data_IF_455543991516
#
_entry.id   IF_455543991516
#
_cell.length_a   1.000
_cell.length_b   1.000
_cell.length_c   1.000
_cell.angle_alpha   90.00
_cell.angle_beta   90.00
_cell.angle_gamma   90.00
#
_symmetry.space_group_name_H-M   'P 1'
#
loop_
_entity.id
_entity.type
_entity.pdbx_description
1 polymer ?
#
# COMPACT_ATOMS: atom_id res chain seq x y z
N UNK A 1 -0.49 -41.50 -79.41
CA UNK A 1 0.82 -41.44 -80.20
C UNK A 1 1.78 -40.36 -79.51
N UNK A 2 3.01 -41.00 -79.10
CA UNK A 2 4.09 -40.01 -78.90
C UNK A 2 4.22 -39.66 -77.69
N UNK A 3 5.28 -40.58 -76.67
CA UNK A 3 6.36 -40.37 -75.45
C UNK A 3 7.04 -38.95 -75.92
N UNK A 4 7.05 -38.62 -74.62
CA UNK A 4 8.70 -37.97 -74.79
C UNK A 4 9.30 -37.59 -73.50
N UNK A 5 10.50 -37.91 -72.59
CA UNK A 5 10.90 -37.38 -71.23
C UNK A 5 11.56 -35.81 -70.87
N UNK A 6 11.44 -35.23 -70.27
CA UNK A 6 12.90 -34.92 -69.99
C UNK A 6 12.89 -34.48 -68.19
N UNK A 7 13.89 -34.57 -67.86
CA UNK A 7 14.76 -34.43 -66.53
C UNK A 7 15.08 -32.98 -65.79
N UNK A 8 14.77 -32.17 -64.54
CA UNK A 8 16.13 -31.73 -63.79
C UNK A 8 15.86 -30.59 -63.61
N UNK A 9 15.99 -30.41 -62.16
CA UNK A 9 16.48 -29.25 -61.66
C UNK A 9 16.69 -27.57 -61.89
N UNK A 10 15.77 -26.59 -60.22
CA UNK A 10 15.79 -25.70 -60.13
C UNK A 10 15.67 -25.61 -58.51
N UNK A 11 16.72 -25.28 -57.80
CA UNK A 11 16.30 -25.26 -56.34
C UNK A 11 16.71 -23.40 -56.65
N UNK A 12 15.29 -22.93 -55.69
CA UNK A 12 15.56 -21.55 -54.94
C UNK A 12 14.67 -21.17 -53.56
N UNK A 13 15.61 -20.98 -52.79
CA UNK A 13 15.33 -20.39 -51.63
C UNK A 13 14.22 -19.42 -51.48
N UNK A 14 12.87 -19.81 -50.46
CA UNK A 14 12.42 -19.31 -49.86
C UNK A 14 12.09 -18.69 -48.52
N UNK A 15 13.59 -17.65 -47.60
CA UNK A 15 13.26 -17.30 -46.75
C UNK A 15 12.40 -16.23 -46.79
N UNK A 16 12.15 -16.33 -45.39
CA UNK A 16 12.01 -14.66 -44.37
C UNK A 16 10.74 -14.31 -45.24
N UNK A 17 9.49 -13.72 -44.46
CA UNK A 17 9.34 -12.66 -43.80
C UNK A 17 8.14 -13.28 -42.69
N UNK A 18 7.67 -13.90 -42.12
CA UNK A 18 6.69 -13.96 -41.10
C UNK A 18 7.61 -13.14 -39.70
N UNK A 19 7.39 -11.59 -39.61
CA UNK A 19 7.07 -11.06 -38.55
C UNK A 19 6.04 -11.70 -37.74
N UNK A 20 7.02 -12.63 -36.81
CA UNK A 20 5.97 -12.93 -35.89
C UNK A 20 5.78 -11.78 -34.65
N UNK A 21 4.76 -10.84 -34.36
CA UNK A 21 4.60 -10.17 -33.48
C UNK A 21 4.42 -11.46 -32.37
N UNK A 22 5.66 -11.68 -31.75
CA UNK A 22 5.79 -12.05 -30.13
C UNK A 22 5.31 -10.97 -29.68
N UNK A 23 4.29 -11.37 -28.81
CA UNK A 23 3.79 -10.73 -27.20
C UNK A 23 5.18 -10.44 -26.56
N UNK A 24 5.68 -9.17 -25.96
CA UNK A 24 6.77 -9.31 -25.01
C UNK A 24 6.49 -10.37 -23.86
N UNK A 25 7.09 -11.72 -23.85
CA UNK A 25 6.94 -12.57 -23.17
C UNK A 25 7.35 -11.77 -21.46
N UNK A 26 6.42 -10.76 -21.18
CA UNK A 26 6.25 -10.22 -19.53
C UNK A 26 6.78 -11.60 -18.73
N UNK A 27 8.53 -11.57 -18.04
CA UNK A 27 8.59 -12.73 -17.72
C UNK A 27 8.56 -13.05 -16.24
N UNK A 28 6.81 -14.57 -16.84
CA UNK A 28 6.71 -15.53 -15.95
C UNK A 28 7.94 -15.72 -15.18
N UNK A 29 8.51 -15.56 -13.99
CA UNK A 29 9.66 -16.41 -13.00
C UNK A 29 8.58 -17.36 -12.78
N UNK A 30 9.07 -18.29 -12.50
CA UNK A 30 8.50 -20.03 -12.23
C UNK A 30 8.81 -20.09 -10.57
N UNK A 31 9.16 -18.56 -9.99
CA UNK A 31 8.84 -18.83 -8.91
C UNK A 31 7.79 -19.09 -8.06
N UNK A 32 7.09 -20.42 -7.13
CA UNK A 32 5.98 -20.66 -6.99
C UNK A 32 6.52 -19.83 -5.43
N UNK A 33 5.69 -18.18 -5.73
CA UNK A 33 5.75 -17.80 -4.57
C UNK A 33 4.64 -18.49 -3.41
N UNK A 34 5.34 -18.83 -2.43
CA UNK A 34 4.76 -19.34 -0.72
C UNK A 34 4.11 -17.79 -0.09
N UNK A 35 4.37 -16.83 -0.66
CA UNK A 35 3.59 -15.57 0.05
C UNK A 35 2.33 -15.50 0.05
N UNK A 36 1.48 -15.46 1.20
CA UNK A 36 -0.07 -15.31 1.27
C UNK A 36 -0.17 -13.50 1.69
N UNK A 37 -0.90 -12.68 1.87
CA UNK A 37 -1.36 -11.69 2.00
C UNK A 37 -3.11 -11.78 2.44
N UNK A 38 -3.18 -10.78 3.68
CA UNK A 38 -4.77 -10.64 4.08
C UNK A 38 -4.48 -9.52 4.50
N UNK A 39 -5.63 -8.76 4.13
CA UNK A 39 -5.87 -6.89 4.33
C UNK A 39 -7.11 -6.74 4.98
N UNK A 40 -6.82 -5.85 6.03
CA UNK A 40 -8.13 -5.50 6.65
C UNK A 40 -8.33 -3.95 6.06
N UNK A 41 -9.36 -3.06 6.16
CA UNK A 41 -9.66 -1.59 6.77
C UNK A 41 -10.78 -1.47 7.47
N UNK A 42 -10.77 -0.80 8.66
CA UNK A 42 -11.69 -0.44 9.79
C UNK A 42 -12.01 1.22 9.79
N UNK A 43 -13.15 1.71 10.24
CA UNK A 43 -13.14 2.92 10.78
C UNK A 43 -12.53 3.16 11.87
N UNK A 44 -11.43 4.18 11.98
CA UNK A 44 -11.26 4.65 13.13
C UNK A 44 -11.51 6.22 13.46
N UNK A 45 -12.94 6.38 12.80
CA UNK A 45 -13.28 7.97 12.99
C UNK A 45 -13.99 7.87 14.61
N UNK A 46 -13.51 8.84 15.62
CA UNK A 46 -14.24 9.18 16.75
C UNK A 46 -15.73 9.06 16.79
N UNK A 47 -16.12 8.00 17.84
CA UNK A 47 -18.16 8.41 17.44
C UNK A 47 -18.24 9.77 18.20
N UNK A 48 -17.53 10.38 19.19
CA UNK A 48 -18.05 11.95 19.25
C UNK A 48 -17.18 12.84 18.41
N UNK A 49 -17.21 13.25 17.78
CA UNK A 49 -16.68 14.71 17.07
C UNK A 49 -16.99 15.37 17.58
N UNK A 50 -17.91 16.42 17.82
CA UNK A 50 -18.78 17.51 18.35
C UNK A 50 -17.36 18.06 19.39
N UNK A 51 -17.48 19.56 18.71
CA UNK A 51 -15.96 20.11 19.63
C UNK A 51 -14.64 19.87 19.55
N UNK A 52 -14.61 18.27 18.53
CA UNK A 52 -12.95 18.36 18.60
C UNK A 52 -12.12 19.32 17.65
N UNK A 53 -10.82 19.23 18.20
CA UNK A 53 -10.14 19.75 17.83
C UNK A 53 -8.90 19.07 16.91
N UNK A 54 -9.11 19.30 15.75
CA UNK A 54 -7.93 18.39 14.93
C UNK A 54 -6.49 19.41 14.72
N UNK A 55 -5.27 18.21 14.57
CA UNK A 55 -4.10 18.48 15.05
C UNK A 55 -3.31 19.56 13.98
N UNK A 56 -3.81 19.22 12.63
CA UNK A 56 -3.26 20.17 11.54
C UNK A 56 -3.29 21.47 11.51
N UNK A 57 -4.47 21.75 10.95
CA UNK A 57 -5.16 22.89 10.41
C UNK A 57 -6.28 23.42 11.88
N UNK A 58 -5.56 23.45 13.24
CA UNK A 58 -6.27 23.57 14.25
C UNK A 58 -7.54 24.03 13.86
N UNK A 59 -8.59 23.93 14.16
CA UNK A 59 -10.08 24.41 14.53
C UNK A 59 -11.11 23.46 14.42
N UNK A 60 -12.36 23.99 15.15
CA UNK A 60 -13.30 22.46 16.02
C UNK A 60 -13.85 21.99 14.74
N UNK A 61 -13.96 20.79 14.85
CA UNK A 61 -14.85 19.65 13.95
C UNK A 61 -16.46 20.43 14.33
N UNK A 62 -17.02 20.31 12.78
CA UNK A 62 -18.89 20.85 12.64
C UNK A 62 -19.03 19.52 12.28
N UNK A 63 -18.36 18.51 11.48
CA UNK A 63 -19.12 17.46 11.42
C UNK A 63 -18.05 15.78 10.38
N UNK A 64 -18.41 15.13 10.28
CA UNK A 64 -17.33 14.07 9.48
C UNK A 64 -18.10 14.19 7.79
N UNK A 65 -16.63 14.38 6.99
CA UNK A 65 -17.32 14.29 5.97
C UNK A 65 -16.68 13.15 5.29
N UNK A 66 -16.04 12.91 5.15
CA UNK A 66 -15.33 11.05 4.99
C UNK A 66 -14.67 10.38 6.17
N UNK A 67 -14.89 9.06 6.56
CA UNK A 67 -14.68 8.44 7.81
C UNK A 67 -13.44 8.06 7.51
N UNK A 68 -12.80 8.05 8.54
CA UNK A 68 -11.04 8.22 9.01
C UNK A 68 -11.24 6.84 8.72
N UNK A 69 -9.78 6.03 8.42
CA UNK A 69 -9.70 4.90 7.90
C UNK A 69 -8.48 4.22 8.46
N UNK A 70 -8.39 2.88 9.12
CA UNK A 70 -6.80 2.41 9.09
C UNK A 70 -6.98 1.16 8.22
N UNK A 71 -6.32 0.89 7.39
CA UNK A 71 -5.46 -0.11 7.16
C UNK A 71 -4.38 -1.23 7.49
N UNK A 72 -4.57 -2.83 7.16
CA UNK A 72 -3.61 -3.33 7.35
C UNK A 72 -3.51 -4.44 6.57
N UNK A 73 -2.30 -4.31 6.05
CA UNK A 73 -1.79 -5.66 5.26
C UNK A 73 -0.51 -6.25 5.93
N UNK A 74 -1.43 -7.96 6.10
CA UNK A 74 -0.07 -8.77 6.54
C UNK A 74 0.23 -9.82 5.54
N UNK A 75 1.57 -10.26 5.80
CA UNK A 75 2.05 -10.80 4.85
C UNK A 75 2.71 -11.80 5.80
N UNK A 76 2.82 -13.55 5.37
CA UNK A 76 3.42 -14.26 5.65
C UNK A 76 4.32 -15.45 4.50
N UNK A 77 5.53 -15.82 4.69
CA UNK A 77 6.39 -16.33 3.77
C UNK A 77 6.17 -17.91 4.54
N UNK A 78 5.69 -18.34 5.34
CA UNK A 78 5.28 -19.76 6.28
C UNK A 78 7.09 -20.11 6.69
N UNK A 79 7.73 -18.80 7.21
CA UNK A 79 8.37 -18.60 7.81
C UNK A 79 9.01 -17.24 8.71
N UNK A 80 8.41 -16.34 8.03
CA UNK A 80 8.61 -14.28 8.76
C UNK A 80 7.26 -14.12 8.22
N UNK A 81 6.40 -13.30 9.20
CA UNK A 81 5.32 -13.07 9.12
C UNK A 81 5.33 -11.30 9.58
N UNK A 82 4.51 -10.31 8.64
CA UNK A 82 5.03 -8.92 9.06
C UNK A 82 3.78 -8.11 8.82
N UNK A 83 3.81 -6.66 8.81
CA UNK A 83 2.43 -5.89 9.09
C UNK A 83 2.80 -4.44 8.75
N UNK A 84 2.19 -4.31 7.70
CA UNK A 84 2.18 -2.79 7.02
C UNK A 84 0.67 -1.85 7.70
N UNK A 85 0.66 -1.25 8.40
CA UNK A 85 -0.65 -0.05 8.62
C UNK A 85 -0.43 1.19 8.45
N UNK A 86 -1.59 1.40 7.80
CA UNK A 86 -1.61 3.01 7.41
C UNK A 86 -2.54 3.65 8.72
N UNK A 87 -2.74 4.71 8.50
CA UNK A 87 -3.84 5.58 9.33
C UNK A 87 -3.84 6.86 8.84
N UNK A 88 -5.41 6.72 8.91
CA UNK A 88 -5.68 8.71 8.37
C UNK A 88 -5.80 9.62 8.95
N UNK A 89 -4.08 9.27 9.87
CA UNK A 89 -3.95 10.82 10.66
C UNK A 89 -2.62 11.42 10.35
N UNK A 90 -2.35 12.38 11.50
CA UNK A 90 -1.37 13.47 11.14
C UNK A 90 -0.15 13.08 11.33
N UNK A 91 -0.19 11.62 11.88
CA UNK A 91 1.48 11.38 12.20
C UNK A 91 1.17 10.09 12.76
N UNK A 92 2.51 9.10 12.70
CA UNK A 92 2.14 7.64 13.36
C UNK A 92 3.49 7.88 14.47
N UNK A 93 2.80 8.22 15.67
CA UNK A 93 3.71 8.73 16.73
C UNK A 93 4.23 7.61 18.04
N UNK A 94 5.16 7.46 18.89
CA UNK A 94 5.52 6.39 19.25
C UNK A 94 4.50 5.86 20.55
N UNK A 95 3.31 6.62 21.10
CA UNK A 95 2.63 6.65 21.72
C UNK A 95 1.40 6.13 21.22
N UNK A 96 1.06 5.97 19.60
CA UNK A 96 0.72 5.11 18.72
C UNK A 96 0.92 3.61 18.04
N UNK A 97 2.41 3.76 17.78
CA UNK A 97 3.38 2.59 17.57
C UNK A 97 3.36 1.57 18.33
N UNK A 98 3.81 2.34 19.48
CA UNK A 98 3.95 1.10 20.78
C UNK A 98 3.24 0.47 21.45
N UNK A 99 1.96 1.15 21.51
CA UNK A 99 0.59 0.30 21.97
C UNK A 99 0.07 -0.75 20.72
N UNK A 100 -0.72 0.22 19.45
CA UNK A 100 -0.49 -0.64 18.39
C UNK A 100 0.02 -2.10 18.13
N UNK A 101 1.01 -1.89 17.87
CA UNK A 101 2.41 -2.56 17.59
C UNK A 101 1.98 -4.52 18.75
N UNK A 102 2.16 -4.05 19.89
CA UNK A 102 2.08 -4.70 21.02
C UNK A 102 0.81 -5.16 20.89
N UNK A 103 -0.35 -4.46 20.62
CA UNK A 103 -2.16 -4.83 20.42
C UNK A 103 -1.96 -6.41 19.16
N UNK A 104 -1.44 -5.46 17.84
CA UNK A 104 -1.26 -6.87 16.73
C UNK A 104 -0.54 -7.78 16.72
N UNK A 105 0.80 -7.78 17.63
CA UNK A 105 1.58 -9.09 17.85
C UNK A 105 0.65 -9.83 18.49
N UNK A 106 -0.20 -9.79 20.08
CA UNK A 106 -0.83 -10.49 20.85
C UNK A 106 -2.21 -10.64 20.11
N UNK A 107 -2.46 -10.51 18.94
CA UNK A 107 -3.88 -11.06 18.34
C UNK A 107 -3.31 -11.14 16.84
N UNK A 108 -2.09 -11.59 16.43
CA UNK A 108 -2.03 -12.41 15.35
C UNK A 108 -0.02 -13.15 15.52
N UNK A 109 0.40 -13.08 16.55
CA UNK A 109 1.70 -13.53 16.90
C UNK A 109 2.79 -13.04 15.99
N UNK A 110 2.43 -11.75 15.07
CA UNK A 110 3.21 -11.18 14.24
C UNK A 110 4.47 -10.41 15.12
N UNK A 111 5.59 -10.88 15.56
CA UNK A 111 6.32 -10.07 16.25
C UNK A 111 6.30 -8.18 15.77
N UNK A 112 6.45 -7.75 17.12
CA UNK A 112 6.39 -6.67 17.10
C UNK A 112 7.47 -5.68 16.17
N UNK A 113 8.86 -6.10 16.44
CA UNK A 113 9.69 -5.23 15.28
C UNK A 113 9.20 -5.84 13.80
N UNK A 114 8.39 -6.44 13.56
CA UNK A 114 7.97 -6.94 11.79
C UNK A 114 7.20 -6.11 11.65
N UNK A 115 6.05 -5.31 12.52
CA UNK A 115 5.36 -4.01 12.34
C UNK A 115 5.71 -2.63 11.75
N UNK A 116 5.50 -2.17 10.67
CA UNK A 116 5.59 -0.95 10.09
C UNK A 116 4.34 -0.36 10.25
N UNK A 117 3.80 0.85 11.12
CA UNK A 117 2.98 1.78 11.05
C UNK A 117 3.45 2.99 10.48
N UNK A 118 2.27 3.84 9.38
CA UNK A 118 2.50 4.55 8.84
C UNK A 118 0.85 5.35 8.57
N UNK A 119 1.25 6.84 8.50
CA UNK A 119 0.38 7.90 8.75
C UNK A 119 0.29 8.87 7.58
N UNK A 120 -0.82 8.70 6.57
CA UNK A 120 -1.36 9.38 5.67
C UNK A 120 -0.76 10.83 5.55
N UNK A 121 -0.46 11.60 6.64
CA UNK A 121 -0.36 12.91 7.21
C UNK A 121 -1.46 14.00 7.24
N UNK A 122 -2.65 13.12 7.26
CA UNK A 122 -3.97 14.39 7.77
C UNK A 122 -4.05 15.14 8.50
N UNK A 123 -4.05 16.93 8.03
CA UNK A 123 -4.45 17.26 9.26
C UNK A 123 -5.63 17.71 9.78
N UNK A 124 -6.50 17.20 9.15
CA UNK A 124 -7.68 17.09 9.60
C UNK A 124 -8.41 16.06 10.31
N UNK A 125 -7.64 14.84 10.86
CA UNK A 125 -7.70 14.02 11.86
C UNK A 125 -7.42 14.45 13.75
N UNK A 126 -8.08 13.83 13.99
CA UNK A 126 -7.75 13.84 15.54
C UNK A 126 -6.19 13.71 16.34
N UNK A 127 -6.35 14.20 17.38
CA UNK A 127 -5.05 14.02 18.26
C UNK A 127 -5.42 12.55 18.87
N UNK A 128 -4.22 11.89 19.73
CA UNK A 128 -4.13 11.05 19.79
C UNK A 128 -3.84 11.01 21.65
N UNK A 129 -4.38 10.34 22.21
CA UNK A 129 -4.32 10.45 23.38
C UNK A 129 -4.23 8.73 24.14
N UNK A 130 -3.57 7.90 24.37
CA UNK A 130 -4.07 7.05 25.03
C UNK A 130 -4.81 6.25 25.55
N UNK A 131 -5.19 7.02 27.33
CA UNK A 131 -5.76 6.98 27.53
C UNK A 131 -7.35 7.22 27.67
N UNK A 132 -7.29 7.95 26.62
CA UNK A 132 -8.75 8.35 25.87
C UNK A 132 -9.56 7.29 25.56
N UNK A 133 -11.60 7.31 25.73
CA UNK A 133 -11.87 6.17 24.69
C UNK A 133 -11.61 5.66 23.74
N UNK A 134 -11.25 7.07 22.49
CA UNK A 134 -11.18 6.86 21.07
C UNK A 134 -9.60 6.25 20.96
N UNK A 135 -8.58 6.93 21.85
CA UNK A 135 -7.24 6.34 22.10
C UNK A 135 -7.32 4.64 21.93
N UNK A 136 -8.15 4.78 23.14
CA UNK A 136 -8.15 3.18 23.84
C UNK A 136 -8.56 2.15 22.44
N UNK A 137 -9.90 2.58 22.06
CA UNK A 137 -10.99 2.14 20.93
C UNK A 137 -10.07 1.94 19.42
N UNK A 138 -9.47 3.09 19.19
CA UNK A 138 -8.29 2.51 18.15
C UNK A 138 -6.80 1.66 17.70
N UNK A 139 -6.71 1.52 19.47
CA UNK A 139 -6.24 0.11 19.32
C UNK A 139 -6.36 -1.09 19.46
N UNK A 140 -7.27 -1.25 20.02
CA UNK A 140 -8.04 -2.49 19.94
C UNK A 140 -8.64 -2.58 18.83
N UNK A 141 -8.98 -1.51 18.14
CA UNK A 141 -9.59 -1.95 16.25
C UNK A 141 -8.53 -2.14 15.14
N UNK A 142 -7.09 -1.95 15.52
CA UNK A 142 -5.60 -1.84 15.09
C UNK A 142 -5.42 -3.72 15.12
N UNK A 143 -5.56 -4.19 16.63
CA UNK A 143 -5.65 -5.74 16.59
C UNK A 143 -7.00 -6.13 16.04
N UNK A 144 -7.91 -6.35 16.05
CA UNK A 144 -9.30 -6.59 15.52
C UNK A 144 -9.04 -6.57 14.34
N UNK A 145 -8.77 -5.77 13.25
CA UNK A 145 -7.91 -5.45 11.94
C UNK A 145 -7.41 -6.26 11.54
N UNK A 146 -5.99 -6.53 12.53
CA UNK A 146 -5.08 -7.87 11.45
C UNK A 146 -5.67 -9.15 12.09
N UNK A 147 -6.05 -9.11 12.97
CA UNK A 147 -6.52 -10.55 13.19
C UNK A 147 -7.26 -11.23 12.32
N UNK A 148 -8.15 -10.10 11.57
CA UNK A 148 -9.37 -9.81 10.53
C UNK A 148 -8.04 -10.24 9.43
N UNK A 149 -7.00 -9.37 9.13
CA UNK A 149 -6.57 -9.93 8.00
C UNK A 149 -5.77 -11.32 7.82
N UNK A 150 -4.99 -11.44 9.18
CA UNK A 150 -4.34 -12.61 9.04
C UNK A 150 -5.35 -13.97 9.13
N UNK A 151 -6.46 -13.90 9.06
CA UNK A 151 -7.44 -15.19 9.06
C UNK A 151 -8.13 -15.24 7.69
N UNK A 152 -7.56 -14.26 6.86
CA UNK A 152 -8.13 -14.19 5.37
C UNK A 152 -7.21 -14.38 4.49
N UNK A 153 -6.05 -14.56 4.78
CA UNK A 153 -4.69 -14.76 3.98
C UNK A 153 -5.18 -15.72 2.88
N UNK A 154 -4.64 -15.03 1.39
CA UNK A 154 -4.89 -15.73 0.02
C UNK A 154 -3.02 -15.74 -0.39
N UNK A 155 -3.01 -17.15 -0.90
CA UNK A 155 -1.35 -16.84 -2.16
C UNK A 155 -1.41 -15.51 -2.69
N UNK A 156 -0.61 -15.02 -2.91
CA UNK A 156 -0.22 -13.87 -3.58
C UNK A 156 1.19 -13.39 -4.29
N UNK A 157 0.96 -12.64 -5.49
CA UNK A 157 2.33 -12.31 -6.37
C UNK A 157 2.58 -10.89 -5.68
N UNK A 158 4.01 -10.37 -6.17
CA UNK A 158 3.88 -9.32 -5.93
C UNK A 158 4.51 -8.31 -7.77
N UNK A 159 3.57 -6.98 -7.25
CA UNK A 159 4.51 -6.23 -8.59
C UNK A 159 4.64 -5.01 -8.25
N UNK A 160 5.59 -4.32 -9.00
CA UNK A 160 5.34 -2.93 -8.73
C UNK A 160 6.09 -1.97 -9.85
N UNK A 161 5.67 -0.52 -9.38
CA UNK A 161 5.04 0.46 -10.88
C UNK A 161 5.59 1.93 -10.46
N UNK A 162 6.04 2.45 -11.11
CA UNK A 162 6.46 3.79 -10.76
C UNK A 162 6.20 4.79 -12.07
N UNK A 163 5.38 6.30 -11.65
CA UNK A 163 5.16 7.31 -12.58
C UNK A 163 5.42 8.59 -12.31
N UNK A 164 5.71 9.26 -12.67
CA UNK A 164 5.30 11.17 -12.30
C UNK A 164 4.18 11.12 -12.26
N UNK A 165 4.45 12.13 -10.51
CA UNK A 165 2.98 12.99 -11.14
C UNK A 165 3.57 14.81 -10.51
N UNK A 166 2.24 15.65 -11.08
CA UNK A 166 2.31 17.17 -11.38
C UNK A 166 1.90 18.19 -10.32
N UNK A 167 1.30 17.19 -9.58
CA UNK A 167 0.38 18.28 -8.80
C UNK A 167 0.82 18.57 -7.27
N UNK A 168 2.08 18.70 -6.92
CA UNK A 168 2.49 18.59 -5.72
C UNK A 168 3.93 20.16 -5.94
N UNK A 169 4.30 20.93 -5.38
CA UNK A 169 4.71 21.84 -4.78
C UNK A 169 6.10 22.22 -3.85
N UNK A 170 7.21 22.50 -4.52
CA UNK A 170 8.00 23.04 -3.17
C UNK A 170 7.54 24.12 -2.76
N UNK A 171 6.94 24.09 -1.54
CA UNK A 171 6.38 25.15 -0.79
C UNK A 171 8.12 26.13 -0.15
N UNK A 172 8.72 26.20 -0.11
CA UNK A 172 9.80 26.17 0.22
C UNK A 172 11.22 26.30 -1.16
N UNK A 173 10.84 27.99 -1.75
CA UNK A 173 11.88 28.02 -2.47
C UNK A 173 12.82 29.04 -2.72
N UNK A 174 14.32 28.10 -3.36
CA UNK A 174 15.14 29.72 -3.26
C UNK A 174 15.39 30.63 -3.86
N UNK A 175 15.35 31.58 -3.54
CA UNK A 175 15.58 32.97 -4.60
C UNK A 175 16.02 33.84 -4.09
N UNK A 176 17.36 33.87 -5.04
CA UNK A 176 18.34 35.29 -4.95
C UNK A 176 19.46 34.41 -3.61
N UNK A 177 19.49 33.41 -3.57
CA UNK A 177 19.86 32.41 -2.53
C UNK A 177 19.23 32.78 -0.94
N UNK A 178 18.01 33.14 -1.40
CA UNK A 178 17.28 33.15 0.11
C UNK A 178 16.06 31.94 -0.25
N UNK A 179 15.61 31.22 1.46
CA UNK A 179 14.08 30.63 1.13
C UNK A 179 12.97 31.09 1.14
N UNK A 180 12.30 31.29 0.61
CA UNK A 180 10.94 32.22 0.98
C UNK A 180 9.81 31.10 0.50
N UNK A 181 9.14 31.20 1.82
CA UNK A 181 7.65 30.57 1.28
C UNK A 181 7.13 31.30 0.74
N UNK A 182 6.40 30.53 0.04
CA UNK A 182 5.16 30.75 -1.17
C UNK A 182 4.07 29.47 -1.49
N UNK A 183 3.25 29.63 -1.67
CA UNK A 183 1.96 28.81 -2.51
C UNK A 183 1.42 29.55 -3.91
N UNK A 184 2.22 29.40 -4.48
CA UNK A 184 2.19 29.79 -5.69
C UNK A 184 2.29 31.65 -6.04
#
# INVERSE_FOLDING_TARGET
MHLIYRNLCVTLLLSTCLTYLMPDAEGQSAAKSNLRAGVAKVDITPAEVKELEVVGHRRKVTGVRDPLRAGVLVLDDGQTKAAIVTLDLIGAYTEIVKPARAQIEKETGIPAANIMVAASHNHSGPGFDANSAWGKELIAKLGAAAKQAASKMTPVTVGYGEDKIGFSINRRKVINGRAVVRLN
#
